data_IF_660240700418
#
_entry.id   IF_660240700418
#
_cell.length_a   1.000
_cell.length_b   1.000
_cell.length_c   1.000
_cell.angle_alpha   90.00
_cell.angle_beta   90.00
_cell.angle_gamma   90.00
#
_symmetry.space_group_name_H-M   'P 1'
#
loop_
_entity.id
_entity.type
_entity.pdbx_description
1 polymer ?
#
# COMPACT_ATOMS: atom_id res chain seq x y z
N UNK A 1 15.19 19.52 -33.99
CA UNK A 1 14.70 19.83 -32.36
C UNK A 1 13.20 19.83 -32.49
N UNK A 2 12.62 19.31 -31.95
CA UNK A 2 10.94 19.23 -31.40
C UNK A 2 10.83 20.36 -30.59
N UNK A 3 10.75 21.66 -31.12
CA UNK A 3 10.49 22.51 -29.71
C UNK A 3 8.54 22.65 -29.18
N UNK A 4 8.78 22.51 -28.49
CA UNK A 4 7.68 22.57 -27.39
C UNK A 4 7.02 23.28 -26.83
N UNK A 5 6.10 23.99 -27.05
CA UNK A 5 5.32 25.10 -26.37
C UNK A 5 4.93 24.69 -25.36
N UNK A 6 5.13 26.23 -24.44
CA UNK A 6 4.38 25.92 -22.92
C UNK A 6 3.65 25.39 -23.13
N UNK A 7 2.01 25.21 -23.82
CA UNK A 7 0.83 24.63 -23.63
C UNK A 7 1.28 23.18 -24.32
N UNK A 8 1.75 22.90 -25.26
CA UNK A 8 2.05 21.16 -25.55
C UNK A 8 3.02 20.75 -24.07
N UNK A 9 3.21 21.18 -23.35
CA UNK A 9 4.03 20.86 -22.04
C UNK A 9 3.30 20.47 -21.11
N UNK A 10 2.25 21.81 -21.01
CA UNK A 10 1.25 21.61 -20.20
C UNK A 10 0.01 20.62 -20.15
N UNK A 11 -0.47 20.52 -21.36
CA UNK A 11 -1.26 19.67 -22.15
C UNK A 11 -0.88 18.12 -21.72
N UNK A 12 0.33 17.82 -22.08
CA UNK A 12 0.83 16.50 -21.86
C UNK A 12 1.07 16.19 -20.46
N UNK A 13 1.52 17.17 -19.56
CA UNK A 13 1.40 16.86 -18.26
C UNK A 13 -0.40 17.12 -17.51
N UNK A 14 -1.14 17.11 -17.89
CA UNK A 14 -2.10 17.40 -17.61
C UNK A 14 -2.95 15.83 -17.74
N UNK A 15 -2.96 15.26 -19.17
CA UNK A 15 -2.94 14.42 -19.58
C UNK A 15 -2.61 13.10 -18.78
N UNK A 16 -0.41 13.57 -18.47
CA UNK A 16 -0.24 12.41 -17.81
C UNK A 16 -0.79 12.18 -16.25
N UNK A 17 -1.16 13.07 -15.93
CA UNK A 17 -1.71 13.38 -14.32
C UNK A 17 -3.08 12.03 -13.88
N UNK A 18 -3.71 12.08 -14.97
CA UNK A 18 -4.44 11.05 -14.94
C UNK A 18 -4.03 9.45 -14.68
N UNK A 19 -3.14 9.51 -15.14
CA UNK A 19 -2.49 8.16 -14.92
C UNK A 19 -1.72 7.52 -13.59
N UNK A 20 -1.41 9.34 -12.60
CA UNK A 20 -0.80 8.99 -12.01
C UNK A 20 -2.37 8.89 -10.39
N UNK A 21 -3.33 9.83 -10.71
CA UNK A 21 -4.59 9.33 -10.12
C UNK A 21 -5.09 8.31 -9.98
N UNK A 22 -5.13 7.50 -11.18
CA UNK A 22 -5.83 6.36 -11.31
C UNK A 22 -4.97 5.22 -10.78
N UNK A 23 -3.43 5.53 -10.67
CA UNK A 23 -2.99 4.39 -9.96
C UNK A 23 -2.64 4.97 -8.13
N UNK A 24 -2.68 6.31 -8.05
CA UNK A 24 -3.23 6.57 -6.66
C UNK A 24 -4.10 6.20 -5.99
N UNK A 25 -5.61 5.75 -6.68
CA UNK A 25 -6.21 5.16 -6.43
C UNK A 25 -6.74 3.97 -5.98
N UNK A 26 -6.17 3.56 -7.54
CA UNK A 26 -5.77 1.49 -7.21
C UNK A 26 -5.30 0.86 -5.49
N UNK A 27 -3.74 2.11 -5.49
CA UNK A 27 -2.88 1.59 -4.66
C UNK A 27 -3.44 1.87 -3.13
N UNK A 28 -4.45 3.15 -3.06
CA UNK A 28 -4.74 3.24 -2.04
C UNK A 28 -6.12 2.73 -1.73
N UNK A 29 -7.05 2.29 -2.73
CA UNK A 29 -8.10 1.33 -2.39
C UNK A 29 -7.43 -0.62 -2.11
N UNK A 30 -6.45 -0.69 -3.25
CA UNK A 30 -6.38 -1.99 -3.11
C UNK A 30 -5.61 -1.89 -1.88
N UNK A 31 -4.33 -1.27 -1.28
CA UNK A 31 -3.68 -1.42 -0.27
C UNK A 31 -4.25 -1.08 1.03
N UNK A 32 -5.48 -0.06 1.17
CA UNK A 32 -6.34 0.09 2.15
C UNK A 32 -6.84 -1.72 2.54
N UNK A 33 -7.80 -2.02 1.12
CA UNK A 33 -8.26 -3.68 1.40
C UNK A 33 -7.06 -4.62 2.06
N UNK A 34 -5.74 -4.54 1.90
CA UNK A 34 -5.19 -5.40 1.81
C UNK A 34 -4.32 -5.32 2.99
N UNK A 35 -3.82 -3.74 3.63
CA UNK A 35 -3.61 -3.15 5.03
C UNK A 35 -4.49 -3.70 6.20
N UNK A 36 -5.82 -3.57 5.92
CA UNK A 36 -6.83 -3.76 6.76
C UNK A 36 -7.13 -5.15 6.88
N UNK A 37 -6.86 -6.69 5.79
CA UNK A 37 -6.66 -7.90 6.23
C UNK A 37 -5.77 -7.81 6.82
N UNK A 38 -4.95 -7.21 6.86
CA UNK A 38 -3.44 -7.69 7.67
C UNK A 38 -3.38 -6.86 9.09
N UNK A 39 -3.93 -6.13 9.19
CA UNK A 39 -4.47 -5.49 10.19
C UNK A 39 -5.61 -6.19 11.08
N UNK A 40 -6.34 -6.92 10.60
CA UNK A 40 -7.28 -7.71 11.43
C UNK A 40 -6.77 -8.92 11.91
N UNK A 41 -5.51 -9.50 10.82
CA UNK A 41 -4.77 -10.64 11.25
C UNK A 41 -3.90 -10.19 12.70
N UNK A 42 -3.16 -9.11 12.61
CA UNK A 42 -2.57 -8.81 13.86
C UNK A 42 -3.79 -8.64 15.12
N UNK A 43 -4.77 -8.06 15.01
CA UNK A 43 -5.43 -8.08 16.00
C UNK A 43 -6.08 -9.53 16.49
N UNK A 44 -6.23 -10.51 15.91
CA UNK A 44 -6.15 -11.83 16.59
C UNK A 44 -5.43 -12.67 17.62
N UNK A 45 -3.91 -11.59 17.77
CA UNK A 45 -3.28 -11.95 18.97
C UNK A 45 -2.59 -13.27 18.58
N UNK A 46 -2.21 -13.61 17.31
CA UNK A 46 -1.52 -14.95 17.10
C UNK A 46 -0.16 -14.20 17.12
N UNK A 47 0.90 -15.12 17.77
CA UNK A 47 1.93 -14.36 17.62
C UNK A 47 2.72 -15.10 16.18
N UNK A 48 2.26 -16.18 15.56
CA UNK A 48 2.33 -15.89 14.24
C UNK A 48 1.89 -15.10 13.20
N UNK A 49 0.79 -15.03 13.30
CA UNK A 49 0.26 -13.65 12.21
C UNK A 49 0.82 -12.39 12.76
N UNK A 50 1.57 -11.67 13.93
CA UNK A 50 2.13 -10.85 14.23
C UNK A 50 3.47 -11.21 13.74
N UNK A 51 4.06 -12.00 13.58
CA UNK A 51 5.87 -12.49 13.24
C UNK A 51 5.57 -12.09 11.60
N UNK A 52 4.62 -12.64 11.11
CA UNK A 52 4.45 -12.99 9.77
C UNK A 52 4.00 -11.25 9.05
N UNK A 53 2.86 -10.27 9.34
CA UNK A 53 2.94 -9.21 8.94
C UNK A 53 3.63 -8.30 9.27
N UNK A 54 4.50 -8.61 10.80
CA UNK A 54 5.61 -7.35 10.93
C UNK A 54 6.99 -7.71 9.94
N UNK A 55 6.98 -9.04 9.54
CA UNK A 55 7.65 -9.40 8.51
C UNK A 55 7.84 -8.48 6.79
N UNK A 56 6.32 -8.66 6.82
CA UNK A 56 5.87 -8.22 5.74
C UNK A 56 5.75 -6.42 5.59
N UNK A 57 5.78 -5.93 6.66
CA UNK A 57 5.98 -4.40 6.68
C UNK A 57 7.43 -4.23 6.85
N UNK A 58 8.13 -4.89 7.23
CA UNK A 58 9.55 -4.30 7.64
C UNK A 58 10.30 -4.78 6.02
N UNK A 59 9.75 -5.60 5.36
CA UNK A 59 10.37 -6.01 3.85
C UNK A 59 9.85 -4.85 3.29
N UNK A 60 9.22 -4.15 3.16
CA UNK A 60 8.37 -3.06 2.58
C UNK A 60 8.79 -1.85 3.17
N UNK A 61 8.96 -1.05 3.90
CA UNK A 61 9.17 -0.13 4.52
C UNK A 61 10.80 -0.29 4.74
N UNK A 62 11.68 -1.38 4.49
CA UNK A 62 12.76 -1.25 4.55
C UNK A 62 13.58 -1.11 3.34
N UNK A 63 12.56 -1.34 2.02
CA UNK A 63 13.46 -1.19 0.59
C UNK A 63 12.96 -0.33 0.31
N UNK A 64 13.60 0.82 -1.31
CA UNK A 64 13.46 1.57 -2.05
C UNK A 64 12.25 1.17 -2.39
N UNK A 65 11.24 1.79 -3.27
CA UNK A 65 9.80 1.50 -4.07
C UNK A 65 10.26 1.55 -5.26
N UNK A 66 11.14 2.30 -5.59
CA UNK A 66 11.52 2.21 -7.18
C UNK A 66 12.34 0.99 -7.31
N UNK A 67 13.13 0.36 -6.31
CA UNK A 67 13.49 -1.15 -6.30
C UNK A 67 12.51 -2.04 -6.37
N UNK A 68 11.31 -2.11 -5.81
CA UNK A 68 10.38 -2.82 -5.60
C UNK A 68 9.71 -2.58 -6.86
N UNK A 69 9.17 -1.20 -8.03
CA UNK A 69 9.16 -1.55 -8.88
C UNK A 69 9.61 -2.53 -9.78
N UNK A 70 10.98 -2.08 -10.37
CA UNK A 70 11.82 -2.77 -10.85
C UNK A 70 11.77 -4.61 -10.63
N UNK A 71 11.73 -4.85 -9.58
CA UNK A 71 11.51 -6.20 -9.68
C UNK A 71 10.41 -6.80 -9.71
N UNK A 72 9.47 -6.20 -9.18
CA UNK A 72 7.63 -6.41 -10.13
C UNK A 72 7.58 -6.63 -11.47
N UNK A 73 8.42 -5.43 -12.11
CA UNK A 73 8.23 -5.40 -13.10
C UNK A 73 9.07 -6.79 -14.05
N UNK A 74 10.38 -6.58 -13.82
CA UNK A 74 11.47 -7.60 -14.41
C UNK A 74 11.92 -8.74 -13.72
N UNK A 75 11.67 -9.16 -12.28
CA UNK A 75 11.84 -10.12 -11.86
C UNK A 75 10.59 -11.17 -12.03
N UNK A 76 9.46 -11.16 -12.37
CA UNK A 76 8.21 -11.41 -12.89
C UNK A 76 8.68 -11.77 -14.35
N UNK A 77 9.21 -11.03 -14.76
CA UNK A 77 9.00 -11.89 -16.50
C UNK A 77 10.24 -12.50 -16.56
N UNK A 78 11.49 -12.91 -15.62
CA UNK A 78 12.24 -13.82 -15.38
C UNK A 78 12.03 -15.29 -15.10
N UNK A 79 10.63 -15.04 -14.50
CA UNK A 79 9.67 -16.21 -14.56
C UNK A 79 9.16 -17.04 -15.69
N UNK A 80 9.12 -16.23 -17.03
CA UNK A 80 8.63 -16.47 -18.47
C UNK A 80 6.72 -15.87 -18.07
N UNK A 81 7.20 -14.84 -17.26
CA UNK A 81 5.21 -14.48 -17.25
C UNK A 81 5.44 -12.79 -17.65
N UNK A 82 4.49 -12.79 -18.97
CA UNK A 82 4.79 -11.35 -19.23
C UNK A 82 3.48 -10.43 -18.87
N UNK A 83 4.37 -9.47 -17.86
CA UNK A 83 3.43 -8.62 -16.92
C UNK A 83 3.60 -7.42 -17.70
N UNK A 84 2.19 -6.81 -17.60
CA UNK A 84 2.19 -5.34 -18.34
C UNK A 84 2.95 -4.17 -16.97
N UNK A 85 3.56 -3.06 -17.23
CA UNK A 85 4.04 -2.01 -16.75
C UNK A 85 3.23 -1.67 -15.44
N UNK A 86 1.51 -1.36 -16.16
CA UNK A 86 0.73 -1.06 -15.30
C UNK A 86 0.19 -1.90 -14.56
N UNK A 87 -0.24 -3.25 -14.94
CA UNK A 87 -0.36 -3.83 -13.56
C UNK A 87 0.57 -4.30 -12.63
N UNK A 88 2.24 -4.45 -13.10
CA UNK A 88 3.38 -4.73 -11.95
C UNK A 88 3.21 -3.18 -11.53
N UNK A 89 3.06 -2.36 -11.62
CA UNK A 89 2.95 -0.88 -11.18
C UNK A 89 2.04 -0.35 -9.98
N UNK A 90 0.73 -1.61 -10.16
CA UNK A 90 -0.83 -1.59 -9.42
C UNK A 90 -0.83 -2.65 -8.26
N UNK A 91 0.14 -3.61 -8.75
CA UNK A 91 0.49 -4.35 -7.48
C UNK A 91 1.15 -3.85 -6.55
N UNK A 92 2.56 -3.79 -6.93
CA UNK A 92 3.82 -3.22 -6.21
C UNK A 92 3.64 -1.83 -5.52
N UNK A 93 2.68 -0.82 -5.65
CA UNK A 93 1.91 0.19 -4.86
C UNK A 93 0.87 0.07 -4.21
N UNK A 94 0.28 -1.32 -4.21
CA UNK A 94 -0.73 -2.34 -3.66
C UNK A 94 -0.31 -2.37 -2.04
N UNK A 95 0.73 -3.54 -2.63
CA UNK A 95 1.66 -3.62 -1.43
C UNK A 95 2.09 -2.88 -0.72
N UNK A 96 2.86 -2.06 -1.26
CA UNK A 96 3.56 -0.74 -0.80
C UNK A 96 2.78 -0.38 0.20
N UNK A 97 1.36 1.05 0.01
CA UNK A 97 1.00 1.28 0.43
C UNK A 97 -0.02 0.22 1.59
N UNK A 98 -0.16 -0.83 1.25
CA UNK A 98 -0.84 -1.46 2.69
C UNK A 98 0.17 -1.82 3.46
N UNK A 99 0.96 -2.05 3.55
CA UNK A 99 2.81 -2.22 4.61
C UNK A 99 2.28 -1.23 5.41
N UNK A 100 2.22 0.53 4.30
CA UNK A 100 2.48 1.71 5.27
C UNK A 100 0.80 1.88 6.35
N UNK A 101 -0.27 1.46 5.82
CA UNK A 101 -1.78 1.66 5.97
C UNK A 101 -1.42 1.09 7.25
N UNK A 102 -1.73 -0.09 7.34
CA UNK A 102 -1.26 -0.92 8.04
C UNK A 102 -0.86 -0.79 9.43
N UNK A 103 0.46 0.03 9.42
CA UNK A 103 1.02 0.22 10.15
C UNK A 103 1.06 1.09 11.08
N UNK A 104 0.27 2.08 10.50
CA UNK A 104 -0.58 3.76 10.88
C UNK A 104 -1.74 3.39 11.45
N UNK A 105 -2.71 1.80 10.86
CA UNK A 105 -3.46 1.89 11.72
C UNK A 105 -3.73 1.00 12.70
N UNK A 106 -2.44 0.17 12.95
CA UNK A 106 -2.03 -1.01 13.98
C UNK A 106 -2.21 0.60 14.97
N UNK A 107 -0.99 1.50 14.98
CA UNK A 107 -0.76 2.84 15.61
C UNK A 107 -1.97 3.31 16.60
N UNK A 108 -2.67 3.65 15.59
CA UNK A 108 -4.00 4.09 16.21
C UNK A 108 -4.88 3.39 17.01
N UNK A 109 -4.94 1.89 16.42
CA UNK A 109 -6.03 1.10 17.60
C UNK A 109 -4.89 0.91 19.24
N UNK A 110 -3.60 0.87 18.66
CA UNK A 110 -2.52 0.91 19.84
C UNK A 110 -2.92 2.20 20.81
N UNK A 111 -2.94 3.21 20.09
CA UNK A 111 -3.11 4.47 20.80
C UNK A 111 -4.93 4.82 21.79
N UNK A 112 -5.51 4.05 21.82
CA UNK A 112 -6.44 4.11 22.21
C UNK A 112 -6.59 3.68 23.66
N UNK A 113 -6.36 4.51 24.82
CA UNK A 113 -6.74 4.47 25.84
C UNK A 113 -7.23 3.13 26.77
N UNK A 114 -6.87 2.60 27.93
CA UNK A 114 -7.60 1.32 28.25
C UNK A 114 -9.14 2.18 28.91
N UNK A 115 -9.07 3.05 29.33
CA UNK A 115 -10.53 3.79 29.83
C UNK A 115 -11.30 3.60 28.58
N UNK A 116 -10.94 3.99 27.52
CA UNK A 116 -12.17 3.67 26.72
C UNK A 116 -12.44 2.53 25.98
N UNK A 117 -11.65 1.33 26.14
CA UNK A 117 -12.20 0.19 26.05
C UNK A 117 -13.29 -0.31 27.22
N UNK A 118 -12.62 -0.10 28.71
CA UNK A 118 -13.76 -0.36 29.54
C UNK A 118 -15.16 0.62 29.42
N UNK A 119 -14.86 1.94 29.04
CA UNK A 119 -16.46 2.17 29.16
C UNK A 119 -16.92 2.03 27.51
N UNK A 120 -16.72 1.82 26.85
CA UNK A 120 -17.45 0.84 25.78
C UNK A 120 -17.72 -0.62 25.84
N UNK A 121 -16.99 -1.24 26.96
CA UNK A 121 -17.33 -2.31 27.21
C UNK A 121 -19.11 -2.17 28.10
N UNK A 122 -18.65 -1.15 29.41
CA UNK A 122 -20.07 -0.87 29.97
C UNK A 122 -20.91 -0.56 29.44
N UNK A 123 -21.09 -0.10 28.22
CA UNK A 123 -21.87 0.15 27.59
C UNK A 123 -22.51 -1.36 26.25
N UNK A 124 -21.93 -2.51 26.73
CA UNK A 124 -22.39 -3.84 25.92
C UNK A 124 -21.88 -3.82 24.84
N UNK A 125 -20.53 -2.63 24.12
CA UNK A 125 -20.27 -2.65 22.82
C UNK A 125 -18.89 -3.63 22.76
N UNK A 126 -19.21 -4.54 21.65
CA UNK A 126 -17.72 -5.45 22.00
C UNK A 126 -16.83 -5.15 20.74
#
# INVERSE_FOLDING_TARGET
MVDFSLWDILRNLLLAARWTVALSLIAFVGGGLVGLALLIARLTKSPWADRLVGAYVALFQGTPLLMQLFLAYFGIALFGINVSPWLAAAVALTLYTSAFLTEIWRGCVASIGKGQWEAAQSLAMN
#
